data_IF_799087364483
#
_entry.id   IF_799087364483
#
_cell.length_a   1.000
_cell.length_b   1.000
_cell.length_c   1.000
_cell.angle_alpha   90.00
_cell.angle_beta   90.00
_cell.angle_gamma   90.00
#
_symmetry.space_group_name_H-M   'P 1'
#
loop_
_entity.id
_entity.type
_entity.pdbx_description
1 polymer ?
#
# COMPACT_ATOMS: atom_id res chain seq x y z
N UNK A 1 0.13 -9.76 -11.61
CA UNK A 1 0.23 -8.96 -9.79
C UNK A 1 -0.11 -7.78 -9.67
N UNK A 2 -1.38 -7.31 -8.91
CA UNK A 2 -1.49 -6.12 -8.70
C UNK A 2 -0.94 -5.36 -7.13
N UNK A 3 0.07 -4.29 -7.75
CA UNK A 3 0.99 -3.76 -6.28
C UNK A 3 0.12 -2.38 -6.19
N UNK A 4 -0.08 -1.84 -4.70
CA UNK A 4 -0.54 -1.12 -4.24
C UNK A 4 0.54 -0.71 -3.20
N UNK A 5 1.60 0.20 -3.92
CA UNK A 5 2.97 0.81 -2.89
C UNK A 5 2.59 2.27 -2.33
N UNK A 6 3.13 2.52 -0.88
CA UNK A 6 3.16 3.39 -0.50
C UNK A 6 4.82 3.96 0.00
N UNK A 7 5.01 5.26 0.04
CA UNK A 7 5.65 5.81 0.69
C UNK A 7 5.38 6.62 1.67
N UNK A 8 5.66 6.17 3.10
CA UNK A 8 5.79 6.73 4.24
C UNK A 8 6.90 7.76 4.44
N UNK A 9 6.00 8.46 5.85
CA UNK A 9 7.05 9.74 6.19
C UNK A 9 8.26 8.86 6.59
N UNK A 10 9.08 9.63 7.05
CA UNK A 10 10.70 9.03 7.39
C UNK A 10 9.81 8.71 8.93
N UNK A 11 10.25 7.36 9.47
CA UNK A 11 10.29 7.01 10.58
C UNK A 11 11.32 7.33 12.13
N UNK A 12 10.92 8.14 12.91
CA UNK A 12 11.73 8.81 13.58
C UNK A 12 12.30 7.93 14.50
N UNK A 13 13.93 7.80 14.63
CA UNK A 13 15.39 7.07 15.09
C UNK A 13 14.78 6.12 16.50
N UNK A 14 14.59 5.29 16.29
CA UNK A 14 14.04 4.31 17.89
C UNK A 14 12.56 4.02 17.55
N UNK A 15 11.53 4.52 17.00
CA UNK A 15 10.20 4.51 17.00
C UNK A 15 9.76 3.28 16.08
N UNK A 16 8.66 2.16 16.53
CA UNK A 16 8.74 1.22 15.95
C UNK A 16 8.38 1.79 14.37
N UNK A 17 8.32 0.49 13.41
CA UNK A 17 8.04 0.33 12.21
C UNK A 17 6.70 0.12 12.24
N UNK A 18 6.11 0.97 11.37
CA UNK A 18 4.47 0.44 11.36
C UNK A 18 3.52 -0.40 10.96
N UNK A 19 4.59 -1.59 10.39
CA UNK A 19 3.76 -2.88 9.62
C UNK A 19 3.30 -3.64 10.43
N UNK A 20 3.29 -3.12 11.80
CA UNK A 20 2.91 -4.20 13.02
C UNK A 20 1.61 -3.39 13.39
N UNK A 21 1.49 -2.28 13.36
CA UNK A 21 0.27 -1.55 13.47
C UNK A 21 -0.50 -2.03 11.66
N UNK A 22 -0.10 -2.20 10.93
CA UNK A 22 -0.43 -2.21 9.28
C UNK A 22 -1.14 -3.88 9.74
N UNK A 23 -0.59 -4.93 10.31
CA UNK A 23 -1.03 -6.14 9.99
C UNK A 23 -2.11 -6.46 11.05
N UNK A 24 -2.24 -5.52 12.45
CA UNK A 24 -3.25 -4.74 13.44
C UNK A 24 -4.35 -4.75 12.73
N UNK A 25 -4.51 -3.91 11.99
CA UNK A 25 -5.39 -3.02 11.50
C UNK A 25 -6.28 -4.17 10.55
N UNK A 26 -5.57 -4.78 9.19
CA UNK A 26 -5.78 -5.78 8.32
C UNK A 26 -6.53 -7.02 9.52
N UNK A 27 -6.10 -7.12 10.47
CA UNK A 27 -6.42 -8.59 11.43
C UNK A 27 -8.15 -8.24 11.74
N UNK A 28 -8.33 -6.65 12.13
CA UNK A 28 -9.49 -6.34 12.36
C UNK A 28 -10.20 -5.99 10.73
N UNK A 29 -10.06 -6.04 10.18
CA UNK A 29 -10.76 -6.49 8.57
C UNK A 29 -11.15 -7.56 7.96
N UNK A 30 -10.43 -8.85 9.06
CA UNK A 30 -11.11 -10.04 8.43
C UNK A 30 -9.78 -10.78 7.86
N UNK A 31 -8.87 -9.70 7.98
CA UNK A 31 -7.42 -10.97 6.99
C UNK A 31 -7.04 -11.65 8.24
N UNK A 32 -6.41 -12.88 7.29
CA UNK A 32 -6.14 -13.89 8.96
C UNK A 32 -4.64 -14.48 8.03
N UNK A 33 -3.96 -14.50 9.12
CA UNK A 33 -2.35 -15.16 8.57
C UNK A 33 -2.48 -16.17 7.69
N UNK A 34 -1.97 -16.41 6.35
CA UNK A 34 -1.82 -18.07 5.90
C UNK A 34 -0.09 -18.67 5.94
N UNK A 35 0.90 -18.08 6.60
CA UNK A 35 2.14 -18.56 6.34
C UNK A 35 2.48 -17.63 7.72
N UNK A 36 4.14 -17.92 8.27
CA UNK A 36 5.05 -17.86 8.96
C UNK A 36 5.61 -16.29 8.27
N UNK A 37 5.40 -15.00 9.21
CA UNK A 37 6.43 -13.76 9.03
C UNK A 37 7.44 -14.14 7.91
N UNK A 38 7.73 -13.51 7.02
CA UNK A 38 9.20 -13.67 6.24
C UNK A 38 9.94 -12.29 6.44
N UNK A 39 11.32 -12.34 7.75
CA UNK A 39 11.57 -10.88 7.82
C UNK A 39 13.09 -11.14 7.81
N UNK A 40 13.83 -10.57 7.47
CA UNK A 40 14.90 -10.40 7.81
C UNK A 40 15.42 -9.35 8.34
N UNK A 41 16.45 -9.38 9.61
CA UNK A 41 16.51 -8.66 10.64
C UNK A 41 15.30 -8.48 11.49
N UNK A 42 14.56 -9.05 12.55
CA UNK A 42 13.45 -8.71 13.67
C UNK A 42 14.35 -8.52 14.96
N UNK A 43 14.34 -6.94 15.05
CA UNK A 43 14.76 -6.09 15.88
C UNK A 43 14.30 -4.46 15.90
N UNK A 44 14.78 -4.00 17.17
CA UNK A 44 14.57 -2.39 16.80
C UNK A 44 15.18 -1.43 15.75
N UNK A 45 14.58 -0.89 14.89
CA UNK A 45 14.32 -0.11 13.61
C UNK A 45 13.43 -0.80 12.73
N UNK A 46 14.24 -0.10 11.39
CA UNK A 46 13.81 -0.60 9.72
C UNK A 46 13.56 -2.27 9.69
N UNK A 47 12.64 -3.10 8.78
CA UNK A 47 13.01 -4.41 8.72
C UNK A 47 13.71 -4.04 7.49
N UNK A 48 14.78 -4.91 7.13
CA UNK A 48 15.37 -5.56 6.10
C UNK A 48 14.59 -5.49 4.76
N UNK A 49 13.74 -6.57 5.21
CA UNK A 49 12.63 -7.02 4.53
C UNK A 49 11.60 -7.42 5.34
N UNK A 50 10.56 -7.30 5.87
CA UNK A 50 9.42 -8.36 5.76
C UNK A 50 8.12 -8.12 5.15
N UNK A 51 7.77 -9.65 4.67
CA UNK A 51 6.69 -9.90 3.76
C UNK A 51 6.01 -11.07 4.62
N UNK A 52 4.62 -10.58 4.33
CA UNK A 52 3.54 -11.66 5.28
C UNK A 52 2.22 -12.13 4.40
N UNK A 53 2.27 -12.72 4.28
CA UNK A 53 1.35 -13.58 3.45
C UNK A 53 -0.22 -13.85 4.39
N UNK A 54 -1.69 -12.92 3.58
CA UNK A 54 -2.89 -12.80 4.51
C UNK A 54 -3.68 -13.45 3.51
N UNK A 55 -4.74 -13.49 4.04
CA UNK A 55 -5.68 -14.26 2.97
C UNK A 55 -6.73 -13.32 4.03
N UNK A 56 -7.72 -12.58 3.19
CA UNK A 56 -8.80 -11.32 3.35
C UNK A 56 -9.88 -11.50 2.25
N UNK A 57 -11.15 -11.89 2.96
CA UNK A 57 -12.29 -12.60 2.37
C UNK A 57 -11.91 -13.66 1.07
N UNK A 58 -10.84 -14.53 1.23
CA UNK A 58 -10.76 -15.59 0.30
C UNK A 58 -9.97 -15.24 -0.61
N UNK A 59 -9.63 -13.83 -0.80
CA UNK A 59 -8.16 -13.15 -1.60
C UNK A 59 -7.04 -13.88 -0.75
N UNK A 60 -5.75 -14.12 -1.21
CA UNK A 60 -4.78 -14.13 -1.01
C UNK A 60 -3.94 -12.57 -1.36
N UNK A 61 -3.46 -11.93 -0.24
CA UNK A 61 -2.59 -10.63 -0.41
C UNK A 61 -1.39 -10.65 -0.02
N UNK A 62 -0.38 -9.97 -0.04
CA UNK A 62 0.60 -9.67 0.77
C UNK A 62 1.50 -8.39 1.54
N UNK A 63 1.34 -8.16 2.62
CA UNK A 63 1.98 -7.49 3.24
C UNK A 63 3.54 -7.21 3.12
N UNK A 64 4.16 -6.30 2.45
CA UNK A 64 5.55 -6.19 2.64
C UNK A 64 6.04 -4.79 2.86
N UNK A 65 7.26 -4.76 3.54
CA UNK A 65 7.87 -3.34 3.63
C UNK A 65 9.20 -3.86 3.75
N UNK A 66 10.00 -2.54 3.53
CA UNK A 66 10.71 -1.88 2.47
C UNK A 66 11.89 -1.20 2.67
N UNK A 67 12.81 -1.02 2.65
CA UNK A 67 13.38 0.11 2.68
C UNK A 67 14.50 -0.02 1.23
N UNK A 68 14.34 0.69 0.39
CA UNK A 68 14.92 1.26 -0.73
C UNK A 68 15.73 2.70 -1.18
N UNK A 69 16.23 2.96 -0.88
CA UNK A 69 17.39 4.05 -1.50
C UNK A 69 17.06 5.59 -0.37
N UNK A 70 16.80 4.64 1.03
CA UNK A 70 16.34 5.42 1.75
C UNK A 70 14.87 6.19 2.01
N UNK A 71 13.93 5.39 1.14
CA UNK A 71 13.03 5.18 0.87
C UNK A 71 11.97 4.43 2.36
N UNK A 72 11.41 4.75 2.75
CA UNK A 72 10.59 3.70 3.71
C UNK A 72 9.19 3.12 2.66
N UNK A 73 8.82 1.82 2.52
CA UNK A 73 7.72 1.72 1.47
C UNK A 73 7.11 0.75 2.65
N UNK A 74 5.62 0.45 2.30
CA UNK A 74 4.88 -0.50 2.41
C UNK A 74 3.94 -0.73 1.49
N UNK A 75 3.96 -1.99 0.84
CA UNK A 75 2.76 -2.44 -0.10
C UNK A 75 2.07 -3.47 0.36
N UNK A 76 0.85 -3.43 -0.31
CA UNK A 76 0.14 -4.61 -0.66
C UNK A 76 0.14 -4.85 -1.94
N UNK A 77 0.25 -6.69 -2.21
CA UNK A 77 0.70 -7.10 -3.59
C UNK A 77 -0.63 -8.05 -3.50
N UNK A 78 -1.30 -7.58 -4.39
CA UNK A 78 -2.82 -8.20 -4.59
C UNK A 78 -3.11 -9.28 -6.05
N UNK A 79 -4.25 -9.94 -6.00
CA UNK A 79 -3.86 -10.51 -7.47
C UNK A 79 -4.40 -9.89 -8.59
N UNK A 80 -4.07 -9.92 -9.78
CA UNK A 80 -4.42 -9.08 -10.85
C UNK A 80 -5.96 -8.36 -11.21
N UNK A 81 -6.19 -6.76 -11.52
CA UNK A 81 -7.26 -6.34 -10.90
C UNK A 81 -8.62 -7.14 -11.25
N UNK A 82 -8.36 -7.32 -12.46
CA UNK A 82 -9.52 -8.73 -13.31
C UNK A 82 -9.72 -9.21 -12.24
N UNK A 83 -8.61 -9.95 -11.47
CA UNK A 83 -9.16 -11.30 -11.17
C UNK A 83 -9.66 -10.76 -9.52
N UNK A 84 -9.51 -9.97 -9.17
CA UNK A 84 -10.15 -9.26 -7.93
C UNK A 84 -11.50 -8.96 -8.04
N UNK A 85 -12.11 -8.73 -9.05
CA UNK A 85 -13.28 -7.97 -9.47
C UNK A 85 -14.07 -9.37 -9.80
N UNK A 86 -13.56 -10.40 -9.95
CA UNK A 86 -14.20 -12.17 -9.86
C UNK A 86 -14.34 -12.31 -8.44
N UNK A 87 -14.38 -11.85 -7.48
CA UNK A 87 -13.59 -12.57 -6.00
C UNK A 87 -14.24 -11.81 -4.90
N UNK A 88 -14.39 -10.65 -5.12
CA UNK A 88 -14.79 -9.95 -4.28
C UNK A 88 -16.37 -9.30 -4.60
N UNK A 89 -17.51 -8.83 -3.57
CA UNK A 89 -18.59 -8.64 -3.95
C UNK A 89 -18.85 -7.09 -4.36
N UNK A 90 -17.63 -6.12 -3.65
CA UNK A 90 -18.17 -4.86 -3.42
C UNK A 90 -16.60 -3.81 -3.60
N UNK A 91 -16.33 -3.15 -5.01
CA UNK A 91 -15.10 -2.67 -5.86
C UNK A 91 -14.84 -1.81 -3.96
N UNK A 92 -15.75 -1.45 -3.60
CA UNK A 92 -15.20 -0.78 -1.84
C UNK A 92 -14.53 -0.61 -0.99
N UNK A 93 -14.58 -2.36 -0.76
CA UNK A 93 -14.07 -3.24 0.24
C UNK A 93 -12.53 -3.09 0.46
N UNK A 94 -12.41 -2.96 -1.12
CA UNK A 94 -10.80 -3.02 -1.71
C UNK A 94 -10.05 -1.39 -1.32
N UNK A 95 -11.32 -0.54 -1.72
CA UNK A 95 -10.39 0.92 -1.59
C UNK A 95 -10.37 1.40 0.26
N UNK A 96 -11.30 0.55 0.97
CA UNK A 96 -11.77 0.75 2.18
C UNK A 96 -10.03 -0.08 2.88
N UNK A 97 -10.20 -1.10 2.19
CA UNK A 97 -8.49 -2.11 2.55
C UNK A 97 -7.01 -1.58 2.07
N UNK A 98 -7.01 -0.63 1.12
CA UNK A 98 -6.01 0.01 0.72
C UNK A 98 -6.06 1.31 1.88
N UNK A 99 -7.38 2.21 1.84
CA UNK A 99 -6.95 3.67 2.92
C UNK A 99 -6.71 3.08 3.96
N UNK A 100 -7.12 2.41 4.80
CA UNK A 100 -6.53 1.44 5.99
C UNK A 100 -5.02 1.58 6.64
N UNK A 101 -4.13 0.69 5.52
CA UNK A 101 -3.37 0.63 5.08
C UNK A 101 -2.66 1.66 5.04
N UNK A 102 -3.12 3.16 4.14
CA UNK A 102 -2.20 3.74 3.94
C UNK A 102 -2.22 5.44 4.87
N UNK A 103 -3.34 5.35 5.71
CA UNK A 103 -3.97 5.96 6.97
C UNK A 103 -3.09 5.18 8.04
N UNK A 104 -2.59 4.07 8.20
CA UNK A 104 -1.84 3.36 9.28
C UNK A 104 -0.71 3.64 9.46
N UNK A 105 0.25 3.40 8.30
CA UNK A 105 1.55 3.82 8.29
C UNK A 105 2.03 5.50 7.69
N UNK A 106 0.80 6.37 7.81
CA UNK A 106 0.79 7.63 7.17
C UNK A 106 1.86 8.26 5.91
N UNK A 107 0.97 7.33 4.99
CA UNK A 107 1.71 7.68 3.93
C UNK A 107 1.21 8.70 3.29
N UNK A 108 2.51 9.64 2.46
CA UNK A 108 2.53 10.53 1.87
C UNK A 108 2.22 10.55 0.64
N UNK A 109 2.30 9.46 -0.19
CA UNK A 109 1.66 9.33 -1.35
C UNK A 109 1.63 7.90 -2.07
N UNK A 110 1.42 7.21 -3.10
CA UNK A 110 1.36 5.56 -3.17
C UNK A 110 1.47 5.91 -5.24
N UNK A 111 1.23 4.44 -5.31
CA UNK A 111 1.23 4.19 -6.64
C UNK A 111 0.40 2.24 -6.80
N UNK A 112 0.04 2.86 -7.83
CA UNK A 112 -0.87 0.93 -7.81
C UNK A 112 -0.01 0.50 -9.56
N UNK A 113 0.21 -0.47 -9.66
CA UNK A 113 0.94 -0.72 -10.95
C UNK A 113 1.55 -2.74 -10.49
N UNK A 114 2.32 -2.68 -11.66
CA UNK A 114 2.55 -4.40 -11.99
C UNK A 114 3.61 -5.16 -10.84
N UNK A 115 4.03 -4.04 -9.88
CA UNK A 115 5.14 -4.65 -9.15
C UNK A 115 6.14 -3.84 -8.82
N UNK A 116 6.35 -2.38 -9.44
CA UNK A 116 7.34 -1.61 -9.77
C UNK A 116 7.73 -0.82 -8.66
N UNK A 117 8.93 -0.86 -7.98
CA UNK A 117 9.04 0.02 -6.72
C UNK A 117 8.74 1.40 -6.62
N UNK A 118 8.46 2.49 -5.90
CA UNK A 118 8.15 3.33 -5.98
C UNK A 118 9.87 4.13 -5.61
N UNK A 119 10.42 4.77 -7.13
CA UNK A 119 11.34 5.42 -7.22
C UNK A 119 11.31 7.04 -6.66
N UNK A 120 12.26 7.32 -6.62
CA UNK A 120 12.44 9.11 -6.37
C UNK A 120 11.00 9.97 -7.24
N UNK A 121 11.17 9.66 -7.70
CA UNK A 121 9.80 10.45 -8.79
C UNK A 121 8.39 9.83 -8.76
N UNK A 122 7.78 10.15 -7.43
CA UNK A 122 6.34 8.80 -7.44
C UNK A 122 5.78 9.65 -8.30
N UNK A 123 5.54 10.48 -9.37
CA UNK A 123 4.70 10.68 -10.13
C UNK A 123 4.51 10.50 -11.32
N UNK A 124 5.44 9.78 -11.86
CA UNK A 124 5.80 9.02 -13.23
C UNK A 124 4.66 8.59 -13.36
N UNK A 125 3.37 8.56 -14.19
CA UNK A 125 1.95 8.01 -14.56
C UNK A 125 2.46 7.31 -15.62
N UNK A 126 4.13 7.37 -16.32
CA UNK A 126 3.70 6.34 -17.37
C UNK A 126 4.12 4.72 -16.99
N UNK A 127 4.92 4.57 -15.46
CA UNK A 127 4.80 3.24 -15.07
C UNK A 127 3.85 2.61 -14.14
N UNK A 128 3.50 3.44 -14.10
CA UNK A 128 1.74 2.74 -13.11
C UNK A 128 0.30 3.02 -13.91
N UNK A 129 -0.60 2.33 -13.05
CA UNK A 129 -1.68 2.17 -13.99
C UNK A 129 -2.54 3.26 -12.83
N UNK A 130 -2.27 3.77 -11.61
CA UNK A 130 -2.60 4.60 -11.29
C UNK A 130 -1.71 5.15 -10.18
N UNK A 131 -1.93 6.43 -9.42
CA UNK A 131 -1.39 7.62 -8.69
C UNK A 131 -2.12 7.38 -7.65
N UNK A 132 -1.80 7.80 -6.25
CA UNK A 132 -2.37 8.21 -4.61
C UNK A 132 -1.70 8.95 -4.17
N UNK A 133 -2.16 10.20 -4.45
CA UNK A 133 -1.55 11.40 -4.31
C UNK A 133 -2.59 12.44 -2.67
N UNK A 134 -2.27 13.52 -2.35
CA UNK A 134 -2.88 14.44 -1.36
C UNK A 134 -3.75 15.38 -2.93
N UNK A 135 -4.80 15.39 -2.39
CA UNK A 135 -5.77 16.19 -3.17
C UNK A 135 -4.71 17.52 -4.00
N UNK A 136 -4.49 18.47 -3.09
CA UNK A 136 -4.04 19.83 -3.46
C UNK A 136 -2.96 18.99 -4.55
N UNK A 137 -2.13 18.16 -4.48
CA UNK A 137 -1.32 17.66 -5.80
C UNK A 137 -1.71 16.85 -7.02
N UNK A 138 -3.04 16.75 -7.04
CA UNK A 138 -3.74 16.42 -7.96
C UNK A 138 -4.23 16.71 -9.25
N UNK A 139 -3.72 18.22 -9.25
CA UNK A 139 -3.99 19.22 -10.36
C UNK A 139 -2.88 19.45 -11.07
N UNK A 140 -1.53 18.80 -10.37
CA UNK A 140 0.17 18.70 -11.14
C UNK A 140 0.68 17.64 -11.61
N UNK A 141 -0.33 16.90 -11.58
CA UNK A 141 -0.26 15.20 -12.44
C UNK A 141 -0.57 15.01 -13.36
N UNK A 142 0.03 15.09 -14.17
CA UNK A 142 -0.73 14.65 -15.98
C UNK A 142 -2.34 13.64 -15.99
N UNK A 143 -3.03 12.96 -14.76
CA UNK A 143 -3.48 11.96 -15.00
C UNK A 143 -4.66 12.11 -14.91
N UNK A 144 -5.80 11.47 -15.50
CA UNK A 144 -7.13 11.55 -15.47
C UNK A 144 -7.87 12.12 -14.60
N UNK A 145 -8.90 12.52 -14.21
CA UNK A 145 -9.83 13.12 -13.25
C UNK A 145 -9.37 12.17 -12.26
N UNK A 146 -10.14 13.02 -10.59
CA UNK A 146 -9.74 12.26 -9.42
C UNK A 146 -10.81 10.60 -9.52
N UNK A 147 -10.26 9.85 -9.38
CA UNK A 147 -11.10 8.48 -9.50
C UNK A 147 -12.37 8.07 -8.15
N UNK A 148 -11.53 8.47 -7.08
CA UNK A 148 -12.02 8.71 -5.70
C UNK A 148 -10.86 9.47 -4.39
N UNK A 149 -11.83 9.43 -3.84
CA UNK A 149 -11.10 9.85 -2.20
C UNK A 149 -11.02 9.22 -1.17
N UNK A 150 -9.60 8.93 -0.84
CA UNK A 150 -9.55 7.54 0.81
C UNK A 150 -9.54 8.49 1.94
N UNK A 151 -11.02 8.25 2.78
CA UNK A 151 -11.45 9.53 3.43
C UNK A 151 -10.71 9.17 4.67
N UNK A 152 -10.00 7.97 5.03
CA UNK A 152 -9.46 8.34 6.44
C UNK A 152 -7.60 8.16 6.15
N UNK A 153 -7.27 8.38 5.21
CA UNK A 153 -6.07 8.60 4.52
C UNK A 153 -5.96 10.26 4.11
N UNK A 154 -6.90 10.60 3.40
CA UNK A 154 -6.92 11.76 3.09
C UNK A 154 -6.55 12.30 0.93
N UNK A 155 -6.49 10.87 0.84
CA UNK A 155 -5.48 11.19 -0.29
C UNK A 155 -6.37 10.44 -1.88
N UNK A 156 -5.94 11.10 -2.74
CA UNK A 156 -7.22 10.78 -3.85
C UNK A 156 -6.08 9.80 -4.76
N UNK A 157 -6.94 8.85 -5.29
CA UNK A 157 -6.89 8.37 -6.84
C UNK A 157 -7.05 8.65 -7.63
N UNK A 158 -5.49 8.52 -8.24
CA UNK A 158 -5.39 9.16 -9.89
C UNK A 158 -5.47 7.89 -10.88
N UNK A 159 -6.34 7.76 -11.80
CA UNK A 159 -6.32 6.45 -12.25
C UNK A 159 -5.82 6.93 -14.14
N UNK A 160 -5.11 6.60 -14.83
CA UNK A 160 -4.89 6.41 -16.27
C UNK A 160 -5.99 6.05 -17.52
#
# INVERSE_FOLDING_TARGET
MTRVAFRLRPVPGGAPWPVMTVLTELFEQGAVRVDRPHAVGAGRGAPLIHRQALRWRGVEIHLCAERHGGVDEISLELPPWDELVEQIDDEDDLWTLIDSVAATCDAQHGAIGDGEPLEDDPLDPRRHVGLIVVERDSGAVPLAAPYTVLPRSGLCVLLR
#
